data_IF_214529172613
#
_entry.id   IF_214529172613
#
_cell.length_a   1.000
_cell.length_b   1.000
_cell.length_c   1.000
_cell.angle_alpha   90.00
_cell.angle_beta   90.00
_cell.angle_gamma   90.00
#
_symmetry.space_group_name_H-M   'P 1'
#
loop_
_entity.id
_entity.type
_entity.pdbx_description
1 polymer ?
#
# COMPACT_ATOMS: atom_id res chain seq x y z
N UNK A 1 1.20 -10.02 -29.86
CA UNK A 1 1.73 -11.32 -29.43
C UNK A 1 2.74 -11.08 -28.37
N UNK A 2 2.23 -10.58 -27.18
CA UNK A 2 3.46 -9.85 -26.45
C UNK A 2 4.64 -11.27 -25.44
N UNK A 3 5.88 -10.73 -25.99
CA UNK A 3 6.90 -11.87 -25.10
C UNK A 3 6.55 -11.81 -23.66
N UNK A 4 6.35 -12.98 -23.27
CA UNK A 4 6.25 -13.16 -21.46
C UNK A 4 7.74 -13.07 -21.12
N UNK A 5 8.42 -11.76 -21.01
CA UNK A 5 9.95 -11.57 -20.51
C UNK A 5 10.04 -12.66 -20.10
N UNK A 6 10.42 -13.72 -19.60
CA UNK A 6 11.01 -14.85 -18.51
C UNK A 6 12.00 -13.98 -17.55
N UNK A 7 11.14 -14.32 -16.41
CA UNK A 7 11.90 -13.84 -15.03
C UNK A 7 13.24 -14.30 -15.10
N UNK A 8 14.64 -13.48 -14.92
CA UNK A 8 15.65 -14.58 -15.01
C UNK A 8 15.80 -15.08 -13.94
N UNK A 9 15.99 -16.49 -14.02
CA UNK A 9 15.92 -17.66 -12.65
C UNK A 9 16.73 -17.17 -11.43
N UNK A 10 17.70 -16.29 -11.98
CA UNK A 10 18.78 -15.91 -10.08
C UNK A 10 17.91 -14.75 -9.31
N UNK A 11 17.06 -13.50 -10.81
CA UNK A 11 16.10 -12.52 -9.87
C UNK A 11 15.14 -13.44 -9.25
N UNK A 12 14.16 -14.24 -9.60
CA UNK A 12 13.11 -14.69 -9.16
C UNK A 12 14.27 -15.47 -7.54
N UNK A 13 14.87 -16.22 -7.90
CA UNK A 13 15.04 -17.22 -6.14
C UNK A 13 16.18 -15.65 -5.62
N UNK A 14 16.56 -15.09 -5.83
CA UNK A 14 16.86 -13.74 -4.77
C UNK A 14 15.73 -13.05 -4.37
N UNK A 15 14.77 -12.78 -4.90
CA UNK A 15 13.77 -12.25 -4.53
C UNK A 15 12.61 -13.20 -3.47
N UNK A 16 12.50 -14.48 -4.12
CA UNK A 16 12.22 -15.64 -2.86
C UNK A 16 12.80 -15.47 -1.87
N UNK A 17 13.81 -15.30 -1.76
CA UNK A 17 15.23 -15.50 -0.27
C UNK A 17 14.88 -14.10 0.20
N UNK A 18 14.77 -13.27 -0.55
CA UNK A 18 14.92 -11.91 0.02
C UNK A 18 13.49 -11.87 0.77
N UNK A 19 12.19 -12.17 0.43
CA UNK A 19 10.30 -11.98 1.06
C UNK A 19 10.51 -12.87 1.73
N UNK A 20 11.15 -14.38 1.80
CA UNK A 20 11.10 -15.21 2.79
C UNK A 20 11.31 -15.16 4.01
N UNK A 21 12.61 -14.02 4.02
CA UNK A 21 13.42 -12.95 4.76
C UNK A 21 12.95 -12.51 5.56
N UNK A 22 12.04 -11.66 5.27
CA UNK A 22 11.15 -10.18 4.87
C UNK A 22 9.98 -10.49 5.82
N UNK A 23 9.53 -11.89 5.97
CA UNK A 23 8.41 -12.47 6.54
C UNK A 23 8.41 -12.15 8.06
N UNK A 24 9.12 -12.28 8.70
CA UNK A 24 9.50 -12.15 10.11
C UNK A 24 9.11 -10.78 10.68
N UNK A 25 8.98 -9.82 9.62
CA UNK A 25 8.72 -8.31 10.07
C UNK A 25 7.15 -8.09 10.15
N UNK A 26 6.61 -9.18 9.89
CA UNK A 26 4.56 -9.40 9.88
C UNK A 26 4.77 -10.18 10.99
N UNK A 27 3.94 -9.19 11.72
CA UNK A 27 3.15 -9.79 13.48
C UNK A 27 2.10 -9.83 13.56
N UNK A 28 2.02 -8.60 13.49
CA UNK A 28 0.04 -8.11 13.50
C UNK A 28 -1.21 -9.68 12.79
N UNK A 29 -0.46 -10.33 11.70
CA UNK A 29 -1.05 -11.26 10.83
C UNK A 29 -0.56 -12.39 11.20
N UNK A 30 -0.81 -13.73 11.15
CA UNK A 30 -0.16 -14.92 10.78
C UNK A 30 0.02 -15.45 9.00
N UNK A 31 0.97 -15.92 8.62
CA UNK A 31 1.08 -16.57 7.32
C UNK A 31 -0.02 -16.68 6.82
N UNK A 32 -0.37 -17.15 7.31
CA UNK A 32 -1.94 -18.88 7.16
C UNK A 32 -2.68 -17.38 6.83
N UNK A 33 -2.84 -15.89 6.66
CA UNK A 33 -3.62 -15.04 6.15
C UNK A 33 -3.26 -15.31 4.78
N UNK A 34 -1.95 -15.68 4.62
CA UNK A 34 -1.78 -15.52 2.98
C UNK A 34 -2.04 -16.79 1.91
N UNK A 35 -2.32 -18.00 2.84
CA UNK A 35 -2.76 -19.19 1.90
C UNK A 35 -3.84 -19.37 1.08
N UNK A 36 -3.94 -20.26 -0.22
CA UNK A 36 -5.21 -19.92 -0.77
C UNK A 36 -6.35 -20.70 -0.37
N UNK A 37 -7.41 -20.41 -0.74
CA UNK A 37 -8.92 -20.67 -0.06
C UNK A 37 -9.21 -22.35 0.07
N UNK A 38 -7.74 -23.18 -0.49
CA UNK A 38 -8.33 -24.64 -0.56
C UNK A 38 -7.48 -25.45 0.28
N UNK A 39 -6.38 -25.02 0.82
CA UNK A 39 -5.68 -25.33 2.09
C UNK A 39 -5.70 -25.06 3.40
N UNK A 40 -6.30 -25.87 4.53
CA UNK A 40 -6.58 -25.32 5.88
C UNK A 40 -4.83 -25.00 6.34
N UNK A 41 -4.94 -24.70 7.82
CA UNK A 41 -3.60 -24.06 8.78
C UNK A 41 -2.55 -24.97 8.22
N UNK A 42 -1.39 -25.01 7.73
CA UNK A 42 -0.50 -25.90 8.10
C UNK A 42 0.86 -24.77 8.15
N UNK A 43 1.06 -24.05 9.44
CA UNK A 43 1.73 -23.39 9.67
C UNK A 43 3.03 -24.22 9.77
N UNK A 44 3.83 -25.01 8.67
CA UNK A 44 5.19 -25.56 9.12
C UNK A 44 5.75 -24.46 9.40
N UNK A 45 7.21 -24.52 10.35
CA UNK A 45 7.87 -23.82 10.55
C UNK A 45 8.96 -23.36 9.19
N UNK A 46 9.12 -24.49 8.66
CA UNK A 46 10.12 -24.25 7.60
C UNK A 46 9.42 -24.82 5.95
N UNK A 47 8.29 -24.07 5.29
CA UNK A 47 7.54 -24.75 4.09
C UNK A 47 8.89 -25.42 3.12
N UNK A 48 8.55 -26.36 2.30
CA UNK A 48 9.05 -26.81 1.17
C UNK A 48 8.89 -25.82 0.34
N UNK A 49 10.40 -25.53 -0.28
CA UNK A 49 10.35 -24.65 -1.43
C UNK A 49 8.79 -24.61 -2.61
N UNK A 50 8.31 -23.84 -2.98
CA UNK A 50 7.36 -23.97 -4.00
C UNK A 50 6.27 -24.76 -3.55
N UNK A 51 5.93 -25.01 -2.18
CA UNK A 51 4.88 -25.54 -1.53
C UNK A 51 3.92 -24.31 -1.47
N UNK A 52 2.67 -24.64 -1.05
CA UNK A 52 1.40 -23.21 -0.58
C UNK A 52 1.91 -23.29 1.11
N UNK A 53 2.40 -22.94 1.82
CA UNK A 53 3.10 -22.74 2.99
C UNK A 53 4.54 -21.97 2.57
N UNK A 54 4.88 -22.18 1.45
CA UNK A 54 6.08 -21.55 0.91
C UNK A 54 5.52 -19.93 0.33
N UNK A 55 4.47 -20.67 -0.50
CA UNK A 55 4.18 -18.70 -1.60
C UNK A 55 3.54 -18.09 -0.27
N UNK A 56 2.14 -18.79 0.72
CA UNK A 56 1.85 -17.82 1.84
C UNK A 56 3.13 -16.54 2.34
N UNK A 57 3.99 -17.86 2.60
CA UNK A 57 5.20 -17.03 3.32
C UNK A 57 5.73 -16.48 2.63
N UNK A 58 6.27 -16.20 1.47
CA UNK A 58 6.59 -15.31 0.09
C UNK A 58 5.42 -14.26 0.29
N UNK A 59 4.45 -14.53 0.04
CA UNK A 59 3.79 -13.25 -0.29
C UNK A 59 3.39 -12.69 1.60
N UNK A 60 3.18 -13.12 2.82
CA UNK A 60 3.76 -12.19 3.67
C UNK A 60 4.85 -11.21 3.71
N UNK A 61 5.99 -12.01 3.55
CA UNK A 61 7.20 -11.37 3.02
C UNK A 61 6.99 -10.54 1.87
N UNK A 62 6.62 -10.38 0.79
CA UNK A 62 6.48 -9.21 -0.18
C UNK A 62 5.71 -7.94 0.55
N UNK A 63 4.63 -8.03 1.54
CA UNK A 63 4.18 -7.18 2.18
C UNK A 63 5.39 -6.46 2.66
N UNK A 64 5.91 -7.24 3.58
CA UNK A 64 7.04 -6.26 4.05
C UNK A 64 7.91 -5.18 3.39
N UNK A 65 8.60 -6.20 2.16
CA UNK A 65 9.09 -5.52 1.44
C UNK A 65 8.38 -4.06 0.76
N UNK A 66 7.13 -4.86 0.29
CA UNK A 66 6.35 -3.43 -0.39
C UNK A 66 6.13 -2.30 0.78
N UNK A 67 6.19 -2.46 1.62
CA UNK A 67 5.50 -1.70 2.94
C UNK A 67 7.12 -0.52 2.88
N UNK A 68 8.54 -1.35 2.75
CA UNK A 68 10.11 -0.59 2.81
C UNK A 68 9.99 0.45 0.99
N UNK A 69 9.52 0.18 0.12
CA UNK A 69 9.42 0.40 -1.17
C UNK A 69 8.44 1.36 -1.18
N UNK A 70 7.30 1.09 -0.50
CA UNK A 70 6.39 2.27 -0.95
C UNK A 70 6.48 3.65 -0.20
N UNK A 71 7.65 3.13 0.89
CA UNK A 71 8.15 4.48 1.89
C UNK A 71 8.91 5.25 0.68
N UNK A 72 10.00 4.20 0.04
CA UNK A 72 10.99 4.82 -0.57
C UNK A 72 10.39 5.84 -1.75
N UNK A 73 9.66 5.40 -2.36
CA UNK A 73 8.67 5.84 -3.42
C UNK A 73 8.20 7.43 -3.16
N UNK A 74 7.32 6.70 -1.59
CA UNK A 74 6.86 8.34 -1.27
C UNK A 74 8.17 9.95 -1.09
N UNK A 75 8.82 9.16 -0.37
CA UNK A 75 10.29 10.10 -0.16
C UNK A 75 10.74 10.58 -1.45
N UNK A 76 11.13 9.77 -2.58
CA UNK A 76 11.78 9.69 -3.95
C UNK A 76 10.49 11.26 -4.62
N UNK A 77 9.12 10.78 -4.60
CA UNK A 77 8.40 11.55 -4.84
C UNK A 77 8.26 13.07 -4.31
N UNK A 78 8.22 13.28 -3.09
CA UNK A 78 8.43 14.26 -2.30
C UNK A 78 9.74 15.06 -2.75
N UNK A 79 10.64 14.43 -2.67
CA UNK A 79 12.16 14.99 -3.40
C UNK A 79 11.92 15.78 -4.85
N UNK A 80 11.25 14.88 -5.84
CA UNK A 80 11.12 15.09 -7.41
C UNK A 80 10.18 16.49 -7.45
N UNK A 81 9.35 16.94 -6.46
CA UNK A 81 7.91 18.12 -6.22
C UNK A 81 9.11 18.94 -5.78
N UNK A 82 9.96 18.65 -4.55
CA UNK A 82 11.18 19.57 -4.33
C UNK A 82 11.87 20.50 -5.28
N UNK A 83 12.30 19.24 -5.99
CA UNK A 83 13.13 19.66 -6.92
C UNK A 83 13.14 20.31 -8.12
N UNK A 84 11.87 20.06 -8.36
CA UNK A 84 11.11 20.83 -9.92
C UNK A 84 10.51 21.93 -9.63
N UNK A 85 10.05 22.13 -8.31
CA UNK A 85 9.51 23.39 -7.87
C UNK A 85 7.98 23.07 -8.56
N UNK A 86 7.30 21.80 -8.09
CA UNK A 86 5.80 22.19 -8.40
C UNK A 86 5.07 21.88 -7.05
N UNK A 87 4.05 22.27 -7.46
CA UNK A 87 3.10 22.73 -6.40
C UNK A 87 2.39 21.43 -6.02
N UNK A 88 2.03 20.77 -7.00
CA UNK A 88 1.32 19.81 -6.80
C UNK A 88 1.68 18.61 -7.62
N UNK A 89 0.97 17.75 -7.99
CA UNK A 89 1.56 15.88 -8.93
C UNK A 89 1.28 16.79 -9.88
N UNK A 90 -0.22 17.10 -10.61
CA UNK A 90 -0.55 17.72 -11.64
C UNK A 90 0.68 18.88 -12.16
N UNK A 91 1.26 19.66 -11.45
CA UNK A 91 2.30 21.00 -11.88
C UNK A 91 3.02 19.78 -12.21
N UNK A 92 3.87 18.37 -11.53
CA UNK A 92 4.79 18.05 -11.88
C UNK A 92 4.58 17.01 -13.25
N UNK A 93 3.45 16.66 -13.44
CA UNK A 93 3.00 15.69 -14.61
C UNK A 93 3.44 16.88 -15.97
N UNK A 94 2.60 18.16 -15.86
CA UNK A 94 2.73 19.07 -16.74
C UNK A 94 3.71 19.79 -17.28
N UNK A 95 4.76 19.39 -16.16
CA UNK A 95 6.17 19.74 -16.61
C UNK A 95 7.06 18.61 -17.07
N UNK A 96 6.60 17.26 -16.91
CA UNK A 96 6.92 16.28 -17.93
C UNK A 96 7.60 15.07 -16.93
N UNK A 97 7.52 15.65 -15.51
CA UNK A 97 7.99 14.65 -14.63
C UNK A 97 6.78 13.48 -14.59
N UNK A 98 7.09 12.65 -13.91
CA UNK A 98 6.83 11.25 -13.54
C UNK A 98 7.08 11.20 -11.79
N UNK A 99 5.89 10.44 -11.67
CA UNK A 99 5.85 10.33 -9.75
C UNK A 99 5.29 8.93 -9.29
N UNK A 100 6.16 8.11 -9.07
CA UNK A 100 6.04 6.69 -8.44
C UNK A 100 4.26 6.33 -7.39
N UNK A 101 4.65 6.95 -5.71
CA UNK A 101 3.48 6.90 -5.49
C UNK A 101 2.56 7.42 -5.53
N UNK A 102 2.85 8.94 -5.74
CA UNK A 102 1.62 9.99 -5.93
C UNK A 102 0.81 9.29 -6.85
N UNK A 103 1.52 8.92 -8.62
CA UNK A 103 0.89 8.85 -9.73
C UNK A 103 0.04 7.42 -9.75
N UNK A 104 -0.39 6.89 -8.34
CA UNK A 104 -0.98 5.80 -7.91
C UNK A 104 -2.28 5.71 -7.31
N UNK A 105 -2.27 7.17 -6.68
CA UNK A 105 -2.94 8.16 -5.84
C UNK A 105 -4.41 8.29 -7.16
N UNK A 106 -6.24 8.14 -6.82
CA UNK A 106 -6.66 8.55 -7.10
C UNK A 106 -6.83 9.79 -8.14
N UNK A 107 -6.70 9.88 -9.46
CA UNK A 107 -6.15 10.91 -10.37
C UNK A 107 -7.05 12.47 -10.39
N UNK A 108 -8.11 12.02 -10.03
CA UNK A 108 -9.59 13.19 -9.79
C UNK A 108 -8.52 14.48 -8.63
N UNK A 109 -7.86 14.05 -7.89
CA UNK A 109 -7.26 15.15 -7.04
C UNK A 109 -5.27 15.28 -7.04
N UNK A 110 -5.12 14.99 -8.29
CA UNK A 110 -3.75 15.71 -8.12
C UNK A 110 -2.98 17.13 -8.34
N UNK A 111 -4.17 17.76 -8.57
CA UNK A 111 -4.13 19.33 -7.81
C UNK A 111 -4.45 19.58 -6.74
N UNK A 112 -4.43 18.44 -5.83
CA UNK A 112 -4.37 18.01 -4.66
C UNK A 112 -2.84 17.46 -3.75
N UNK A 113 -2.55 16.65 -4.62
CA UNK A 113 -0.75 16.09 -4.22
C UNK A 113 -0.05 17.13 -3.90
N UNK A 114 0.17 17.89 -2.94
CA UNK A 114 1.45 18.92 -2.36
C UNK A 114 2.55 18.08 -1.83
N UNK A 115 3.45 18.64 -2.15
CA UNK A 115 4.55 18.25 -0.59
C UNK A 115 4.47 18.16 0.85
N UNK A 116 3.18 18.69 1.00
CA UNK A 116 2.75 18.71 2.66
C UNK A 116 2.15 17.38 2.45
N UNK A 117 1.09 17.36 1.67
CA UNK A 117 0.46 16.04 1.15
C UNK A 117 0.93 15.09 1.78
N UNK A 118 2.17 14.80 0.47
CA UNK A 118 3.08 13.52 0.40
C UNK A 118 3.48 13.56 1.87
N UNK A 119 4.11 14.00 2.65
CA UNK A 119 4.74 14.41 3.96
C UNK A 119 3.76 13.72 5.15
N UNK A 120 2.45 14.04 5.04
CA UNK A 120 1.34 13.47 5.64
C UNK A 120 0.97 11.98 5.31
N UNK A 121 0.89 11.61 4.26
CA UNK A 121 0.78 10.59 3.75
C UNK A 121 1.70 9.54 3.87
N UNK A 122 3.05 10.15 3.66
CA UNK A 122 3.91 9.22 4.37
C UNK A 122 4.50 8.77 5.78
N UNK A 123 3.65 9.58 6.48
CA UNK A 123 3.51 9.40 8.04
C UNK A 123 2.84 8.81 8.22
N UNK A 124 1.52 9.05 7.56
CA UNK A 124 0.41 7.38 7.53
C UNK A 124 1.02 6.20 7.18
N UNK A 125 1.47 6.13 5.67
CA UNK A 125 1.78 4.93 5.59
C UNK A 125 3.30 4.17 6.63
N UNK A 126 3.85 4.90 7.45
CA UNK A 126 4.76 4.74 8.55
C UNK A 126 4.14 4.23 9.36
N UNK A 127 2.77 4.79 9.62
CA UNK A 127 1.96 4.84 11.37
C UNK A 127 1.63 3.26 10.44
N UNK A 128 0.84 2.76 9.93
CA UNK A 128 0.01 1.64 9.22
C UNK A 128 1.38 0.51 9.42
N UNK A 129 2.58 1.03 7.97
CA UNK A 129 3.42 -0.62 8.54
C UNK A 129 4.06 -0.40 9.74
N UNK A 130 4.52 0.19 10.32
CA UNK A 130 4.90 -0.27 12.00
C UNK A 130 3.99 -0.94 12.55
N UNK A 131 2.21 -0.75 12.31
CA UNK A 131 1.18 -1.49 13.11
C UNK A 131 1.38 -2.74 12.40
N UNK A 132 1.84 -3.05 11.29
CA UNK A 132 1.78 -4.38 10.59
C UNK A 132 3.00 -5.36 11.26
N UNK A 133 3.97 -4.16 11.73
CA UNK A 133 5.35 -5.06 12.86
C UNK A 133 4.65 -5.37 14.14
N UNK A 134 3.74 -4.90 15.02
CA UNK A 134 2.85 -5.19 16.13
C UNK A 134 2.70 -6.82 16.17
N UNK A 135 2.38 -6.99 17.39
CA UNK A 135 1.53 -8.71 17.61
C UNK A 135 0.33 -8.41 17.61
N UNK A 136 -0.08 -7.25 17.94
CA UNK A 136 -2.13 -7.18 17.34
C UNK A 136 -2.28 -6.46 16.34
N UNK A 137 -2.62 -6.50 15.61
CA UNK A 137 -3.29 -5.91 14.57
C UNK A 137 -4.64 -4.59 14.93
N UNK A 138 -3.78 -3.26 14.70
CA UNK A 138 -4.61 -2.26 15.59
C UNK A 138 -5.57 -1.46 14.18
N UNK A 139 -6.57 -1.11 14.22
CA UNK A 139 -7.67 -0.48 13.23
C UNK A 139 -7.14 0.56 12.71
N UNK A 140 -7.17 1.08 11.31
CA UNK A 140 -6.75 2.19 10.96
C UNK A 140 -7.90 3.52 11.67
N UNK A 141 -7.12 4.81 11.54
CA UNK A 141 -7.53 5.51 12.54
C UNK A 141 -8.81 6.32 11.27
N UNK A 142 -7.78 6.69 9.70
CA UNK A 142 -8.26 7.54 9.00
C UNK A 142 -8.37 6.97 7.44
N UNK A 143 -8.76 7.67 6.85
CA UNK A 143 -9.16 7.42 5.48
C UNK A 143 -7.86 6.85 4.28
N UNK A 144 -6.85 8.12 5.36
CA UNK A 144 -5.54 8.17 4.37
C UNK A 144 -4.46 6.90 4.70
N UNK A 145 -4.86 6.36 5.82
CA UNK A 145 -4.16 4.85 6.51
C UNK A 145 -4.60 3.72 6.13
N UNK A 146 -5.59 3.71 5.33
CA UNK A 146 -6.86 2.42 4.38
C UNK A 146 -6.09 2.81 3.25
N UNK A 147 -5.77 4.12 2.45
CA UNK A 147 -5.24 4.13 1.16
C UNK A 147 -3.84 3.88 1.55
N UNK A 148 -3.06 3.85 1.90
CA UNK A 148 -1.68 3.44 2.59
C UNK A 148 -1.67 2.09 2.73
N UNK A 149 -2.23 1.26 3.79
CA UNK A 149 -2.42 -0.01 3.22
C UNK A 149 -3.02 -0.89 1.80
N UNK A 150 -3.83 -0.20 1.38
CA UNK A 150 -3.93 -0.50 0.11
C UNK A 150 -3.04 -0.41 -0.98
N UNK A 151 -2.61 0.84 -0.92
CA UNK A 151 -0.91 0.81 -1.96
C UNK A 151 0.00 0.11 -1.63
N UNK A 152 0.68 -0.06 -0.42
CA UNK A 152 1.34 -1.25 0.00
C UNK A 152 0.91 -2.56 -0.57
N UNK A 153 -0.32 -2.89 -0.56
CA UNK A 153 -0.42 -4.33 -1.02
C UNK A 153 -0.82 -4.22 -2.42
N UNK A 154 -0.92 -3.09 -2.72
CA UNK A 154 -0.66 -3.61 -4.69
C UNK A 154 0.74 -3.12 -4.97
N UNK A 155 1.73 -2.78 -3.98
CA UNK A 155 2.94 -2.92 -4.43
C UNK A 155 3.76 -4.45 -3.99
N UNK A 156 3.03 -5.19 -3.26
CA UNK A 156 3.19 -6.24 -2.59
C UNK A 156 2.57 -7.61 -3.70
N UNK A 157 1.45 -7.68 -4.31
CA UNK A 157 0.88 -7.74 -6.12
C UNK A 157 2.05 -7.58 -7.11
N UNK A 158 2.26 -6.77 -7.26
CA UNK A 158 3.41 -5.96 -8.23
C UNK A 158 4.48 -6.50 -8.40
N UNK A 159 5.23 -6.73 -6.83
CA UNK A 159 6.69 -7.32 -6.50
C UNK A 159 6.58 -9.01 -6.66
N UNK A 160 5.75 -9.64 -6.86
CA UNK A 160 5.18 -10.82 -6.44
C UNK A 160 5.04 -11.48 -8.33
N UNK A 161 4.05 -10.73 -8.91
CA UNK A 161 4.18 -10.46 -10.46
C UNK A 161 5.69 -10.55 -10.99
N UNK A 162 6.36 -9.53 -10.56
CA UNK A 162 7.14 -8.77 -11.53
C UNK A 162 8.46 -9.66 -11.29
N UNK A 163 8.26 -10.83 -10.47
CA UNK A 163 9.53 -12.13 -10.09
C UNK A 163 8.73 -13.37 -10.68
N UNK A 164 7.20 -13.28 -10.50
CA UNK A 164 6.72 -14.68 -11.25
C UNK A 164 6.41 -15.42 -10.02
N UNK A 165 6.37 -15.03 -8.83
CA UNK A 165 6.30 -15.75 -7.37
C UNK A 165 5.04 -16.05 -7.06
N UNK A 166 3.79 -16.09 -8.14
CA UNK A 166 2.56 -16.51 -7.44
C UNK A 166 1.70 -15.94 -8.90
N UNK A 167 0.88 -16.95 -8.91
CA UNK A 167 -0.18 -17.08 -10.90
C UNK A 167 -1.48 -16.33 -10.37
N UNK A 168 -1.62 -15.97 -8.97
CA UNK A 168 -2.25 -15.10 -8.90
C UNK A 168 -2.54 -14.20 -7.31
N UNK A 169 -1.33 -13.39 -7.46
CA UNK A 169 -0.63 -12.55 -6.50
C UNK A 169 -1.77 -11.98 -5.31
N UNK A 170 -3.26 -11.99 -6.53
CA UNK A 170 -3.96 -11.09 -6.06
C UNK A 170 -4.82 -11.71 -4.51
N UNK A 171 -4.84 -12.51 -5.32
CA UNK A 171 -5.47 -14.07 -3.98
C UNK A 171 -5.63 -13.97 -2.45
N UNK A 172 -3.95 -13.49 -2.96
CA UNK A 172 -3.34 -13.66 -1.66
C UNK A 172 -3.50 -12.94 -0.76
N UNK A 173 -3.69 -11.69 -1.05
CA UNK A 173 -4.10 -10.50 -0.03
C UNK A 173 -6.07 -10.65 0.44
N UNK A 174 -6.97 -11.19 -0.13
CA UNK A 174 -7.93 -10.86 0.01
C UNK A 174 -8.32 -11.13 1.28
N UNK A 175 -7.80 -12.12 2.72
CA UNK A 175 -8.24 -12.26 3.98
C UNK A 175 -7.82 -11.44 4.85
N UNK A 176 -6.55 -10.85 4.64
CA UNK A 176 -5.86 -9.56 4.74
C UNK A 176 -6.55 -8.48 5.20
N UNK A 177 -7.00 -8.15 3.50
CA UNK A 177 -7.83 -7.39 3.31
C UNK A 177 -9.31 -7.04 4.27
N UNK A 178 -10.09 -8.20 3.78
CA UNK A 178 -11.40 -8.80 4.32
C UNK A 178 -11.34 -8.64 5.99
N UNK A 179 -9.88 -8.85 6.69
CA UNK A 179 -9.76 -8.55 8.06
C UNK A 179 -9.41 -7.11 8.30
N UNK A 180 -8.30 -6.58 7.69
CA UNK A 180 -7.77 -5.11 7.98
C UNK A 180 -8.64 -3.55 7.80
N UNK A 181 -9.53 -4.41 6.37
CA UNK A 181 -10.76 -2.86 6.19
C UNK A 181 -11.73 -3.28 6.57
N UNK A 182 -12.07 -2.04 7.57
CA UNK A 182 -13.86 -1.82 8.02
C UNK A 182 -14.55 -1.92 6.79
N UNK A 183 -14.53 -1.26 6.04
CA UNK A 183 -14.93 -0.53 4.72
C UNK A 183 -14.44 -0.56 3.11
N UNK A 184 -14.69 -0.34 2.08
CA UNK A 184 -14.37 0.04 1.03
C UNK A 184 -14.27 1.64 0.70
N UNK A 185 -14.32 2.76 1.72
CA UNK A 185 -13.95 3.82 1.62
C UNK A 185 -12.98 4.38 0.93
N UNK A 186 -11.84 3.79 0.66
CA UNK A 186 -10.20 4.02 0.12
C UNK A 186 -10.77 3.64 -1.49
N UNK A 187 -11.69 2.49 -1.68
CA UNK A 187 -11.96 2.43 -3.40
C UNK A 187 -12.81 3.27 -3.89
N UNK A 188 -14.12 3.75 -3.23
CA UNK A 188 -14.42 4.56 -3.89
C UNK A 188 -13.81 6.19 -4.49
N UNK A 189 -12.64 6.62 -3.77
CA UNK A 189 -11.66 7.79 -4.14
C UNK A 189 -11.98 7.30 -5.61
N UNK A 190 -11.36 6.14 -6.21
CA UNK A 190 -10.96 6.08 -7.43
C UNK A 190 -11.94 6.14 -8.71
N UNK A 191 -13.69 5.60 -7.74
CA UNK A 191 -14.70 5.97 -8.67
C UNK A 191 -15.30 7.14 -8.92
N UNK A 192 -14.93 8.41 -8.53
CA UNK A 192 -15.42 9.47 -8.46
C UNK A 192 -14.81 10.20 -9.70
N UNK A 193 -15.89 10.68 -10.60
CA UNK A 193 -15.69 11.49 -11.66
C UNK A 193 -15.02 12.96 -11.34
N UNK A 194 -14.06 13.52 -12.26
CA UNK A 194 -13.43 14.54 -11.97
C UNK A 194 -14.27 15.83 -12.25
N UNK A 195 -15.61 15.82 -12.38
CA UNK A 195 -16.12 16.41 -12.85
C UNK A 195 -17.82 17.15 -11.48
N UNK A 196 -17.33 15.92 -10.62
CA UNK A 196 -18.58 15.43 -9.82
C UNK A 196 -18.62 16.09 -8.41
N UNK A 197 -17.15 16.76 -8.05
CA UNK A 197 -16.87 16.55 -6.21
C UNK A 197 -17.99 17.86 -6.08
N UNK A 198 -18.61 17.67 -5.46
CA UNK A 198 -19.15 19.33 -4.71
C UNK A 198 -18.55 18.79 -3.06
N UNK A 199 -17.59 19.58 -2.58
CA UNK A 199 -16.30 19.13 -1.14
C UNK A 199 -16.97 19.03 0.04
N UNK A 200 -18.32 19.24 -0.16
CA UNK A 200 -18.96 19.15 1.36
C UNK A 200 -19.79 18.25 1.98
N UNK A 201 -20.21 17.39 1.06
CA UNK A 201 -20.67 16.33 1.17
C UNK A 201 -20.61 14.99 1.14
N UNK A 202 -19.75 14.86 0.67
CA UNK A 202 -18.86 13.22 0.37
C UNK A 202 -17.90 13.13 1.22
N UNK A 203 -17.32 12.21 1.58
CA UNK A 203 -16.06 11.81 2.64
C UNK A 203 -15.16 11.80 1.45
N UNK A 204 -14.92 11.34 0.50
CA UNK A 204 -14.38 11.41 -0.66
C UNK A 204 -13.94 13.01 -1.46
N UNK A 205 -15.40 13.61 -1.67
CA UNK A 205 -15.00 14.64 -2.10
C UNK A 205 -14.60 15.99 -0.92
N UNK A 206 -14.34 15.74 0.34
CA UNK A 206 -13.76 16.62 1.14
C UNK A 206 -12.56 16.68 0.62
N UNK A 207 -11.64 17.96 0.81
CA UNK A 207 -9.82 18.58 0.45
C UNK A 207 -9.41 17.01 0.90
N UNK A 208 -8.49 16.59 0.31
CA UNK A 208 -7.26 15.53 0.44
C UNK A 208 -6.77 15.71 2.22
N UNK A 209 -7.09 16.79 2.76
CA UNK A 209 -6.67 17.23 4.10
C UNK A 209 -7.28 16.04 5.22
N UNK A 210 -8.58 16.05 5.13
CA UNK A 210 -9.95 15.50 5.03
C UNK A 210 -9.29 14.18 5.36
N UNK A 211 -8.89 13.45 4.51
CA UNK A 211 -8.74 11.94 4.72
C UNK A 211 -7.78 11.82 5.99
N UNK A 212 -7.52 12.59 6.53
CA UNK A 212 -6.30 12.27 7.75
C UNK A 212 -7.08 12.83 9.18
N UNK A 213 -8.48 12.88 9.06
CA UNK A 213 -9.35 13.04 9.83
C UNK A 213 -9.52 11.46 10.40
N UNK A 214 -9.68 11.18 11.71
CA UNK A 214 -9.62 10.30 12.62
C UNK A 214 -11.52 9.79 12.09
N UNK A 215 -12.05 8.51 11.72
CA UNK A 215 -13.27 8.01 11.57
C UNK A 215 -14.23 8.22 12.90
N UNK A 216 -13.58 7.90 13.96
CA UNK A 216 -14.19 7.80 15.15
C UNK A 216 -13.64 8.78 16.61
N UNK A 217 -14.45 9.00 17.56
CA UNK A 217 -14.40 10.02 18.36
C UNK A 217 -12.96 9.17 19.15
N UNK A 218 -12.07 9.88 20.17
CA UNK A 218 -11.08 9.05 20.53
C UNK A 218 -10.06 8.32 19.53
N UNK A 219 -10.27 8.03 18.50
CA UNK A 219 -9.27 7.21 17.75
C UNK A 219 -7.90 8.76 17.40
N UNK A 220 -6.58 8.28 17.68
CA UNK A 220 -5.81 9.15 17.00
C UNK A 220 -5.12 8.89 15.60
N UNK A 221 -4.80 9.87 15.07
CA UNK A 221 -3.86 10.05 14.37
C UNK A 221 -2.72 10.59 14.70
N UNK A 222 -1.63 10.38 13.55
CA UNK A 222 -0.05 11.10 14.18
C UNK A 222 0.11 12.61 14.30
N UNK A 223 0.16 13.50 15.13
CA UNK A 223 0.54 14.49 15.41
C UNK A 223 0.85 15.64 14.29
N UNK A 224 1.35 14.77 13.50
CA UNK A 224 1.94 15.30 12.28
C UNK A 224 1.06 15.43 11.06
N UNK A 225 -0.25 14.53 11.14
CA UNK A 225 -0.90 14.37 10.09
C UNK A 225 -2.30 15.06 9.82
N UNK A 226 -2.42 15.10 12.06
CA UNK A 226 -3.33 16.47 12.49
C UNK A 226 -4.14 17.56 11.60
N UNK A 227 -5.50 17.20 11.08
CA UNK A 227 -5.57 18.40 9.91
C UNK A 227 -5.75 19.09 10.23
N UNK A 228 -5.15 20.43 10.04
CA UNK A 228 -4.76 21.90 10.38
C UNK A 228 -5.52 22.85 9.54
N UNK A 229 -6.95 23.11 10.01
CA UNK A 229 -7.54 24.13 9.44
C UNK A 229 -6.95 25.82 9.15
#
# INVERSE_FOLDING_TARGET
MGQEVAVDAEARAAATARMRGAAHGLRAFDVDTFAGENDGPRAVRDPAPGSEGDRALVAAGALIEGCASFVDHLVDDIATLLSVGAATAYDAAVKGYTLTALDRLPPTYDDQYTVAFGKKLLVATITVTGRLAEPDWIPMACLAEQLALYLVVEEAVSLLHQYGLDDDPRARYQYLQETAFENDAHLRLYDEPAAAVDHAVHPGAAPVNAWFTPFYDGFYVHPYVEPRY
#
